data_IF_740537521801
#
_entry.id   IF_740537521801
#
_cell.length_a   1.000
_cell.length_b   1.000
_cell.length_c   1.000
_cell.angle_alpha   90.00
_cell.angle_beta   90.00
_cell.angle_gamma   90.00
#
_symmetry.space_group_name_H-M   'P 1'
#
loop_
_entity.id
_entity.type
_entity.pdbx_description
1 polymer ?
#
# COMPACT_ATOMS: atom_id res chain seq x y z
N UNK A 1 64.77 -25.16 -41.64
CA UNK A 1 65.47 -23.79 -42.07
C UNK A 1 64.24 -23.02 -42.22
N UNK A 2 63.66 -22.55 -41.30
CA UNK A 2 63.19 -20.84 -41.23
C UNK A 2 63.60 -20.42 -39.91
N UNK A 3 63.77 -18.84 -40.73
CA UNK A 3 64.53 -17.85 -39.91
C UNK A 3 63.72 -17.05 -39.73
N UNK A 4 63.11 -16.87 -38.04
CA UNK A 4 61.82 -15.17 -38.30
C UNK A 4 62.91 -14.15 -37.77
N UNK A 5 62.51 -13.64 -38.41
CA UNK A 5 62.80 -12.30 -38.19
C UNK A 5 61.90 -11.73 -37.13
N UNK A 6 62.28 -11.04 -36.19
CA UNK A 6 61.18 -10.00 -35.21
C UNK A 6 62.01 -8.94 -35.28
N UNK A 7 60.89 -8.13 -35.53
CA UNK A 7 60.60 -6.62 -35.59
C UNK A 7 61.17 -6.00 -34.85
N UNK A 8 61.80 -5.30 -34.21
CA UNK A 8 62.02 -4.28 -33.13
C UNK A 8 61.06 -3.23 -33.21
N UNK A 9 60.06 -3.27 -32.32
CA UNK A 9 59.56 -1.69 -32.63
C UNK A 9 60.44 -0.70 -31.44
N UNK A 10 60.53 0.46 -32.18
CA UNK A 10 61.10 1.37 -31.66
C UNK A 10 60.39 2.16 -30.31
N UNK A 11 61.19 1.95 -28.84
CA UNK A 11 60.44 2.52 -27.61
C UNK A 11 59.89 3.70 -27.29
N UNK A 12 60.17 4.47 -28.58
CA UNK A 12 59.82 5.64 -28.56
C UNK A 12 58.33 5.89 -29.57
N UNK A 13 57.38 5.23 -30.27
CA UNK A 13 56.55 5.38 -30.78
C UNK A 13 55.34 4.56 -29.74
N UNK A 14 55.55 3.54 -28.95
CA UNK A 14 54.77 3.19 -27.79
C UNK A 14 54.70 3.99 -27.09
N UNK A 15 55.01 5.40 -26.25
CA UNK A 15 55.20 6.40 -25.42
C UNK A 15 54.15 7.04 -26.12
N UNK A 16 54.06 7.62 -27.25
CA UNK A 16 53.48 8.62 -28.36
C UNK A 16 52.02 8.65 -28.29
N UNK A 17 51.96 7.20 -28.71
CA UNK A 17 50.33 6.45 -29.08
C UNK A 17 49.96 6.22 -27.47
N UNK A 18 50.82 6.30 -26.01
CA UNK A 18 50.10 5.85 -24.75
C UNK A 18 49.71 7.26 -24.67
N UNK A 19 50.31 8.34 -24.68
CA UNK A 19 50.02 10.03 -24.59
C UNK A 19 48.72 10.37 -25.39
N UNK A 20 48.61 9.85 -26.30
CA UNK A 20 47.68 10.79 -27.35
C UNK A 20 45.99 9.50 -26.86
N UNK A 21 46.50 8.41 -26.39
CA UNK A 21 45.08 7.96 -25.66
C UNK A 21 44.68 8.36 -24.47
N UNK A 22 45.63 8.74 -23.73
CA UNK A 22 45.16 9.34 -22.38
C UNK A 22 44.20 11.02 -22.25
N UNK A 23 45.00 11.82 -23.47
CA UNK A 23 44.08 13.14 -23.84
C UNK A 23 43.19 13.08 -24.42
N UNK A 24 42.18 11.55 -24.71
CA UNK A 24 41.31 11.32 -25.37
C UNK A 24 39.71 11.20 -24.34
N UNK A 25 40.52 10.68 -23.30
CA UNK A 25 39.74 10.33 -22.09
C UNK A 25 38.75 11.64 -21.22
N UNK A 26 39.21 12.71 -21.53
CA UNK A 26 39.29 14.01 -20.34
C UNK A 26 38.03 15.09 -21.37
N UNK A 27 37.59 14.68 -22.51
CA UNK A 27 36.93 15.63 -22.99
C UNK A 27 35.61 14.76 -23.28
N UNK A 28 35.12 14.44 -21.95
CA UNK A 28 33.30 13.90 -21.43
C UNK A 28 32.76 14.52 -20.32
N UNK A 29 33.18 16.38 -20.81
CA UNK A 29 31.97 17.26 -19.87
C UNK A 29 31.02 17.09 -20.75
N UNK A 30 30.46 16.08 -20.48
CA UNK A 30 28.94 16.58 -20.11
C UNK A 30 28.22 17.83 -19.57
N UNK A 31 28.14 18.70 -20.89
CA UNK A 31 27.26 19.89 -20.38
C UNK A 31 25.68 18.95 -19.83
N UNK A 32 25.25 19.39 -18.88
CA UNK A 32 24.36 18.82 -18.28
C UNK A 32 23.18 20.02 -19.37
N UNK A 33 21.89 19.44 -19.63
CA UNK A 33 21.24 20.65 -20.63
C UNK A 33 20.73 21.18 -19.51
N UNK A 34 20.51 22.35 -19.90
CA UNK A 34 20.40 23.48 -19.47
C UNK A 34 18.91 23.42 -18.74
N UNK A 35 18.48 23.53 -17.63
CA UNK A 35 17.05 23.10 -16.97
C UNK A 35 15.88 24.44 -17.72
N UNK A 36 15.06 23.83 -18.48
CA UNK A 36 14.08 25.40 -19.07
C UNK A 36 13.66 25.91 -18.20
N UNK A 37 13.34 25.54 -17.24
CA UNK A 37 12.58 26.00 -15.53
C UNK A 37 13.38 27.09 -14.91
N UNK A 38 15.05 27.32 -15.53
CA UNK A 38 15.40 28.04 -14.62
C UNK A 38 15.14 29.29 -14.49
N UNK A 39 14.57 30.10 -15.42
CA UNK A 39 13.94 31.62 -15.07
C UNK A 39 12.34 31.68 -14.99
N UNK A 40 11.62 30.26 -14.55
CA UNK A 40 10.31 30.44 -14.64
C UNK A 40 9.83 30.44 -12.72
N UNK A 41 8.87 31.33 -12.41
CA UNK A 41 8.06 31.88 -11.19
C UNK A 41 7.85 30.61 -10.97
N UNK A 42 7.57 30.70 -9.39
CA UNK A 42 7.30 29.55 -8.56
C UNK A 42 5.45 29.18 -9.58
N UNK A 43 4.80 30.41 -9.37
CA UNK A 43 2.99 30.22 -10.04
C UNK A 43 3.32 29.52 -11.62
N UNK A 44 4.47 29.97 -11.86
CA UNK A 44 4.25 29.31 -13.41
C UNK A 44 5.15 27.53 -13.41
N UNK A 45 5.65 27.24 -12.47
CA UNK A 45 6.19 26.11 -12.58
C UNK A 45 4.88 25.05 -12.10
N UNK A 46 4.40 25.77 -11.07
CA UNK A 46 2.77 25.06 -10.09
C UNK A 46 1.75 24.79 -11.82
N UNK A 47 1.96 25.90 -12.42
CA UNK A 47 0.94 25.88 -13.59
C UNK A 47 1.08 24.90 -14.47
N UNK A 48 2.13 24.69 -14.91
CA UNK A 48 2.63 23.99 -15.55
C UNK A 48 2.80 22.15 -15.47
N UNK A 49 2.99 22.03 -14.28
CA UNK A 49 2.86 20.93 -13.28
C UNK A 49 1.24 20.22 -13.74
N UNK A 50 0.81 21.06 -12.84
CA UNK A 50 -1.16 20.94 -12.78
C UNK A 50 -1.57 20.89 -14.25
N UNK A 51 -0.57 21.92 -14.96
CA UNK A 51 -1.25 21.28 -16.76
C UNK A 51 -1.20 19.77 -17.17
N UNK A 52 0.25 19.68 -16.99
CA UNK A 52 0.57 18.08 -17.28
C UNK A 52 0.01 16.83 -16.19
N UNK A 53 -0.40 17.13 -14.81
CA UNK A 53 -1.14 16.14 -13.74
C UNK A 53 -2.66 16.39 -14.33
N UNK A 54 -2.96 17.33 -15.25
CA UNK A 54 -4.15 17.50 -15.68
C UNK A 54 -4.95 15.95 -16.96
N UNK A 55 -3.58 16.30 -18.18
CA UNK A 55 -3.58 15.54 -19.03
C UNK A 55 -3.15 14.14 -18.61
N UNK A 56 -3.07 13.73 -16.99
CA UNK A 56 -1.93 12.39 -17.12
C UNK A 56 -1.06 11.87 -16.72
N UNK A 57 0.12 12.88 -17.51
CA UNK A 57 1.34 13.16 -17.67
C UNK A 57 2.12 13.24 -16.22
N UNK A 58 1.69 12.62 -15.45
CA UNK A 58 2.42 12.27 -13.82
C UNK A 58 3.83 12.41 -13.89
N UNK A 59 4.05 11.42 -14.77
CA UNK A 59 5.55 11.39 -14.50
C UNK A 59 6.36 12.57 -15.25
N UNK A 60 5.89 13.51 -15.56
CA UNK A 60 6.34 14.79 -15.75
C UNK A 60 5.97 16.17 -14.91
N UNK A 61 4.56 15.69 -14.26
CA UNK A 61 4.33 16.66 -13.38
C UNK A 61 5.22 16.36 -12.50
N UNK A 62 5.82 15.05 -11.52
CA UNK A 62 6.55 14.98 -10.34
C UNK A 62 7.62 16.05 -10.28
N UNK A 63 8.91 15.44 -11.37
CA UNK A 63 9.47 16.84 -11.73
C UNK A 63 9.55 18.17 -11.14
N UNK A 64 8.47 19.04 -11.67
CA UNK A 64 8.09 20.24 -11.74
C UNK A 64 7.67 20.38 -10.11
N UNK A 65 6.88 19.50 -9.68
CA UNK A 65 6.55 19.56 -8.40
C UNK A 65 7.87 19.47 -7.50
N UNK A 66 8.69 18.92 -7.77
CA UNK A 66 9.79 18.89 -6.89
C UNK A 66 10.51 20.15 -7.14
N UNK A 67 10.65 20.62 -8.06
CA UNK A 67 11.60 22.12 -8.41
C UNK A 67 10.65 23.31 -7.69
N UNK A 68 9.10 23.40 -7.47
CA UNK A 68 8.62 24.12 -6.91
C UNK A 68 8.85 23.89 -5.53
N UNK A 69 9.01 22.58 -5.16
CA UNK A 69 9.04 22.19 -3.64
C UNK A 69 10.45 22.72 -2.92
N UNK A 70 11.40 23.08 -3.86
CA UNK A 70 12.35 23.31 -3.17
C UNK A 70 12.49 25.24 -3.14
N UNK A 71 12.25 25.19 -4.85
CA UNK A 71 12.24 27.41 -4.96
C UNK A 71 10.91 27.77 -4.09
N UNK A 72 10.11 27.15 -3.78
CA UNK A 72 8.88 28.05 -3.38
C UNK A 72 9.33 27.65 -1.64
N UNK A 73 10.16 27.32 -0.88
CA UNK A 73 10.06 26.36 0.46
C UNK A 73 9.74 27.07 1.35
N UNK A 74 9.39 27.03 2.35
CA UNK A 74 8.61 27.64 3.47
C UNK A 74 7.27 28.51 3.08
N UNK A 75 6.52 28.26 2.14
CA UNK A 75 5.35 29.04 1.41
C UNK A 75 4.26 27.83 1.19
N UNK A 76 3.30 28.35 1.50
CA UNK A 76 1.99 27.39 0.96
C UNK A 76 1.70 26.51 0.13
N UNK A 77 2.37 27.38 -1.00
CA UNK A 77 2.69 27.10 -2.55
C UNK A 77 3.90 25.95 -2.35
N UNK A 78 4.37 26.11 -1.66
CA UNK A 78 5.29 24.41 -1.52
C UNK A 78 4.66 23.21 -0.86
N UNK A 79 3.99 23.42 0.08
CA UNK A 79 3.16 22.94 0.42
C UNK A 79 1.97 21.46 -0.01
N UNK A 80 1.55 22.50 -1.35
CA UNK A 80 0.44 22.32 -2.15
C UNK A 80 1.29 21.14 -3.03
N UNK A 81 2.45 22.29 -3.78
CA UNK A 81 3.20 21.10 -4.56
C UNK A 81 3.89 19.61 -4.02
N UNK A 82 4.03 19.42 -2.69
CA UNK A 82 3.99 18.58 -1.77
C UNK A 82 3.11 17.37 -2.01
N UNK A 83 1.87 17.73 -1.88
CA UNK A 83 0.77 17.29 -2.14
C UNK A 83 -0.13 16.46 -3.39
N UNK A 84 0.55 17.65 -4.13
CA UNK A 84 0.29 17.34 -5.46
C UNK A 84 1.22 16.10 -6.30
N UNK A 85 2.51 16.54 -5.58
CA UNK A 85 3.58 15.87 -6.06
C UNK A 85 3.16 13.95 -4.93
N UNK A 86 2.88 14.18 -3.98
CA UNK A 86 2.48 12.58 -3.41
C UNK A 86 1.29 12.32 -4.09
N UNK A 87 0.23 12.88 -4.82
CA UNK A 87 -0.85 12.56 -5.48
C UNK A 87 -0.40 12.14 -6.90
N UNK A 88 0.80 12.62 -7.68
CA UNK A 88 1.14 12.24 -9.02
C UNK A 88 1.86 11.26 -8.84
N UNK A 89 2.71 10.60 -7.93
CA UNK A 89 3.38 9.63 -7.45
C UNK A 89 2.77 8.33 -6.63
N UNK A 90 1.33 8.86 -6.02
CA UNK A 90 0.38 7.11 -6.28
C UNK A 90 0.00 6.91 -7.70
N UNK A 91 -0.89 7.84 -8.79
CA UNK A 91 -1.42 7.77 -9.65
C UNK A 91 -0.20 6.96 -10.59
N UNK A 92 1.07 6.96 -10.54
CA UNK A 92 2.18 6.46 -11.16
C UNK A 92 2.61 5.09 -10.47
N UNK A 93 1.50 4.72 -9.46
CA UNK A 93 2.05 3.65 -8.47
C UNK A 93 3.36 3.73 -7.89
N UNK A 94 4.39 4.58 -8.01
CA UNK A 94 5.61 4.95 -7.26
C UNK A 94 4.59 5.22 -5.78
N UNK A 95 4.13 3.66 -5.32
CA UNK A 95 3.48 3.64 -3.76
C UNK A 95 4.50 4.37 -2.99
N UNK A 96 5.64 3.90 -2.62
CA UNK A 96 6.56 3.63 -1.21
C UNK A 96 7.23 5.12 -1.33
N UNK A 97 7.09 6.09 -2.58
CA UNK A 97 7.20 7.23 -2.60
C UNK A 97 6.28 8.36 -2.17
N UNK A 98 5.04 8.07 -2.78
CA UNK A 98 3.87 8.68 -2.04
C UNK A 98 3.71 8.84 -0.90
N UNK A 99 3.90 7.42 0.15
CA UNK A 99 3.73 7.46 1.44
C UNK A 99 5.25 8.13 2.04
N UNK A 100 6.45 7.96 1.23
CA UNK A 100 7.25 9.08 2.20
C UNK A 100 7.17 10.51 1.93
N UNK A 101 6.50 10.52 0.85
CA UNK A 101 6.43 12.76 0.84
C UNK A 101 5.46 12.60 1.99
N UNK A 102 4.24 12.46 1.97
CA UNK A 102 3.25 12.57 2.90
C UNK A 102 3.22 12.36 4.00
N UNK A 103 4.61 11.28 4.74
CA UNK A 103 4.89 11.17 6.03
C UNK A 103 5.87 12.56 6.17
N UNK A 104 6.71 12.65 5.04
CA UNK A 104 7.48 14.13 5.41
C UNK A 104 6.10 15.36 5.38
N UNK A 105 5.12 15.62 4.86
CA UNK A 105 4.51 16.40 5.20
C UNK A 105 3.71 16.45 6.53
N UNK A 106 3.29 15.63 6.90
CA UNK A 106 2.41 15.36 8.12
C UNK A 106 3.56 15.49 9.57
N UNK A 107 4.77 15.19 9.28
CA UNK A 107 5.96 15.65 10.08
C UNK A 107 6.46 17.27 9.92
N UNK A 108 6.56 17.54 8.92
CA UNK A 108 6.77 19.18 8.98
C UNK A 108 5.76 20.34 8.93
N UNK A 109 4.53 19.49 8.83
CA UNK A 109 3.65 20.91 8.68
C UNK A 109 2.34 19.97 9.24
N UNK A 110 2.09 19.83 11.19
CA UNK A 110 1.24 19.29 11.45
C UNK A 110 -0.28 20.63 11.75
N UNK A 111 0.42 21.81 11.71
CA UNK A 111 -0.84 22.61 11.85
C UNK A 111 -1.48 22.96 10.35
N UNK A 112 -1.01 22.32 9.06
CA UNK A 112 -1.36 22.73 7.78
C UNK A 112 -2.66 22.53 7.69
N UNK A 113 -3.69 23.50 7.21
CA UNK A 113 -4.80 23.42 7.14
C UNK A 113 -5.64 22.32 5.86
N UNK A 114 -4.29 21.90 5.31
CA UNK A 114 -4.70 20.74 4.52
C UNK A 114 -4.14 19.17 5.27
N UNK A 115 -3.80 18.99 6.12
CA UNK A 115 -3.73 18.21 6.86
C UNK A 115 -4.51 16.81 7.06
N UNK A 116 -5.76 17.14 7.15
CA UNK A 116 -6.73 15.78 6.72
C UNK A 116 -6.49 15.89 5.27
N UNK A 117 -6.42 16.11 4.18
CA UNK A 117 -6.21 15.68 2.74
C UNK A 117 -4.85 14.76 2.86
N UNK A 118 -4.02 15.29 3.42
CA UNK A 118 -2.38 14.76 3.52
C UNK A 118 -2.65 12.80 3.93
N UNK A 119 -3.37 13.21 5.43
CA UNK A 119 -3.62 11.88 6.13
C UNK A 119 -4.84 10.94 5.31
N UNK A 120 -5.86 11.32 4.40
CA UNK A 120 -6.37 10.74 4.10
C UNK A 120 -5.62 10.50 2.13
N UNK A 121 -5.03 11.22 1.68
CA UNK A 121 -4.32 10.26 1.04
C UNK A 121 -3.34 9.42 0.87
N UNK A 122 -2.47 9.72 1.94
CA UNK A 122 -1.67 8.48 3.30
C UNK A 122 -2.61 7.44 3.03
N UNK A 123 -3.70 6.81 3.88
CA UNK A 123 -4.68 6.05 3.96
C UNK A 123 -5.08 5.80 2.53
N UNK A 124 -5.60 6.71 1.33
CA UNK A 124 -5.75 5.54 0.13
C UNK A 124 -4.27 5.10 -0.68
N UNK A 125 -3.07 5.23 -0.55
CA UNK A 125 -2.21 5.24 -0.89
C UNK A 125 -1.64 3.94 -0.39
N UNK A 126 -1.80 3.38 0.80
CA UNK A 126 -1.73 2.25 1.37
C UNK A 126 -2.91 1.42 1.23
N UNK A 127 -4.15 1.70 0.61
CA UNK A 127 -5.43 0.97 0.99
C UNK A 127 -5.31 0.07 -0.51
N UNK A 128 -5.73 -0.85 -0.39
CA UNK A 128 -5.81 -1.70 -1.47
C UNK A 128 -7.51 -2.35 -1.38
N UNK A 129 -7.79 -2.03 -2.56
CA UNK A 129 -9.58 -2.72 -2.57
C UNK A 129 -9.70 -4.09 -2.92
N UNK A 130 -8.19 -4.78 -3.43
CA UNK A 130 -8.07 -5.75 -3.97
C UNK A 130 -8.41 -7.16 -2.55
N UNK A 131 -7.81 -6.78 -1.57
CA UNK A 131 -7.63 -7.37 -0.33
C UNK A 131 -8.80 -8.22 0.18
N UNK A 132 -9.97 -8.38 -0.97
CA UNK A 132 -11.22 -9.25 0.06
C UNK A 132 -11.38 -10.31 -1.82
N UNK A 133 -11.39 -9.47 -3.03
CA UNK A 133 -11.91 -10.54 -4.08
C UNK A 133 -11.46 -10.89 -4.75
N UNK A 134 -10.11 -10.81 -5.50
CA UNK A 134 -9.41 -11.50 -6.26
C UNK A 134 -8.38 -12.31 -5.18
N UNK A 135 -8.33 -12.02 -4.22
CA UNK A 135 -7.25 -13.04 -3.06
C UNK A 135 -7.22 -14.97 -3.47
N UNK A 136 -8.72 -14.89 -3.61
CA UNK A 136 -8.82 -16.63 -3.89
C UNK A 136 -9.14 -17.26 -5.16
N UNK A 137 -8.81 -16.21 -5.92
CA UNK A 137 -8.40 -16.51 -7.35
C UNK A 137 -7.25 -16.70 -7.61
N UNK A 138 -6.30 -16.04 -6.99
CA UNK A 138 -5.14 -15.74 -7.40
C UNK A 138 -4.08 -16.71 -6.47
N UNK A 139 -5.08 -17.53 -5.59
CA UNK A 139 -4.11 -18.06 -5.01
C UNK A 139 -2.96 -17.92 -4.40
N UNK A 140 -3.00 -16.38 -4.05
CA UNK A 140 -1.36 -15.56 -3.88
C UNK A 140 -1.96 -15.29 -2.00
N UNK A 141 -1.15 -16.45 -1.00
CA UNK A 141 -0.91 -15.50 0.08
C UNK A 141 -0.54 -14.24 0.28
N UNK A 142 -1.94 -13.97 1.01
CA UNK A 142 -1.99 -12.11 1.77
C UNK A 142 -0.67 -12.01 1.84
N UNK A 143 0.46 -11.32 1.28
CA UNK A 143 1.75 -11.60 2.15
C UNK A 143 1.73 -10.65 3.16
N UNK A 144 2.90 -11.14 4.23
CA UNK A 144 3.08 -9.96 5.03
C UNK A 144 2.85 -8.58 5.20
N UNK A 145 3.66 -8.43 3.37
CA UNK A 145 3.38 -7.01 3.07
C UNK A 145 2.41 -6.32 2.88
N UNK A 146 1.24 -6.97 2.58
CA UNK A 146 -0.23 -6.88 1.93
C UNK A 146 -0.97 -6.37 3.09
N UNK A 147 -0.62 -7.26 4.77
CA UNK A 147 -1.11 -6.86 5.76
C UNK A 147 -0.50 -5.62 6.46
N UNK A 148 0.45 -4.94 6.30
CA UNK A 148 1.47 -4.23 7.07
C UNK A 148 0.75 -3.19 5.89
N UNK A 149 0.80 -3.05 5.15
CA UNK A 149 -0.05 -1.56 4.28
C UNK A 149 -1.33 -1.46 4.25
N UNK A 150 -2.29 -2.78 4.70
CA UNK A 150 -3.55 -2.25 5.10
C UNK A 150 -3.70 -2.06 6.73
N UNK A 151 -3.17 -2.26 7.28
CA UNK A 151 -2.88 -1.60 8.66
C UNK A 151 -2.65 -0.23 8.99
N UNK A 152 -0.97 -0.14 8.05
CA UNK A 152 -0.97 1.53 7.95
C UNK A 152 -1.95 2.28 6.88
N UNK A 153 -2.59 2.08 6.05
CA UNK A 153 -3.94 2.64 5.74
C UNK A 153 -4.83 2.66 6.79
N UNK A 154 -5.55 2.18 7.53
CA UNK A 154 -6.68 2.07 8.78
C UNK A 154 -5.67 2.76 9.69
N UNK A 155 -4.85 3.16 9.98
CA UNK A 155 -4.11 3.83 11.07
C UNK A 155 -4.07 5.38 10.50
N UNK A 156 -3.82 5.94 9.50
CA UNK A 156 -4.17 7.15 8.64
C UNK A 156 -5.40 7.55 8.40
N UNK A 157 -6.60 6.55 8.42
CA UNK A 157 -7.56 7.34 8.24
C UNK A 157 -7.99 7.03 9.85
N UNK A 158 -7.96 6.32 10.53
CA UNK A 158 -8.15 6.37 11.82
C UNK A 158 -7.58 8.05 13.01
N UNK A 159 -6.35 8.67 12.28
CA UNK A 159 -5.78 9.64 12.87
C UNK A 159 -6.03 10.57 11.87
N UNK A 160 -7.32 10.46 10.73
CA UNK A 160 -7.61 11.97 10.54
C UNK A 160 -9.48 11.42 10.42
N UNK A 161 -10.07 10.57 10.80
CA UNK A 161 -11.12 10.84 11.59
C UNK A 161 -10.95 11.19 13.31
N UNK A 162 -10.17 10.93 14.17
CA UNK A 162 -10.13 11.35 14.90
C UNK A 162 -9.45 12.52 15.40
N UNK A 163 -8.78 12.83 14.39
CA UNK A 163 -8.39 14.39 14.43
C UNK A 163 -9.19 15.41 13.90
N UNK A 164 -9.90 15.10 12.73
CA UNK A 164 -10.79 15.93 11.98
C UNK A 164 -12.27 15.45 11.56
N UNK A 165 -12.48 15.20 12.64
CA UNK A 165 -14.20 14.35 12.73
C UNK A 165 -15.21 15.02 11.41
N UNK A 166 -14.88 16.41 11.32
CA UNK A 166 -15.92 16.92 10.17
C UNK A 166 -15.19 17.04 9.34
N UNK A 167 -13.74 16.57 8.46
CA UNK A 167 -13.28 16.93 7.74
C UNK A 167 -14.40 15.94 6.42
N UNK A 168 -14.51 16.22 5.41
CA UNK A 168 -15.40 16.09 3.90
C UNK A 168 -14.68 14.70 3.73
N UNK A 169 -13.61 14.43 4.08
CA UNK A 169 -12.76 13.00 4.44
C UNK A 169 -13.44 12.03 5.00
N UNK A 170 -13.64 12.33 5.96
CA UNK A 170 -13.76 11.67 7.29
C UNK A 170 -14.85 10.21 7.12
N UNK A 171 -15.95 10.58 6.07
CA UNK A 171 -16.97 9.77 6.22
C UNK A 171 -16.63 8.56 5.17
N UNK A 172 -15.94 8.97 4.43
CA UNK A 172 -15.11 7.72 3.54
C UNK A 172 -14.42 7.03 3.93
N UNK A 173 -13.22 7.71 4.68
CA UNK A 173 -12.25 7.14 5.20
C UNK A 173 -12.82 6.30 6.56
N UNK A 174 -14.08 6.41 7.38
CA UNK A 174 -14.69 5.59 8.31
C UNK A 174 -15.40 4.25 7.50
N UNK A 175 -15.75 4.59 6.34
CA UNK A 175 -15.97 3.33 5.64
C UNK A 175 -15.03 2.18 5.03
N UNK A 176 -13.54 3.07 4.20
CA UNK A 176 -12.55 2.39 4.18
C UNK A 176 -12.04 1.44 5.63
N UNK A 177 -12.27 1.77 7.08
CA UNK A 177 -11.76 1.48 8.16
C UNK A 177 -12.13 0.22 8.17
N UNK A 178 -13.32 0.43 7.89
CA UNK A 178 -14.56 -0.77 8.39
C UNK A 178 -14.49 -2.10 7.16
N UNK A 179 -14.33 -1.83 6.16
CA UNK A 179 -13.69 -2.87 4.78
C UNK A 179 -12.41 -3.00 4.92
N UNK A 180 -10.98 -2.40 5.59
CA UNK A 180 -9.70 -2.88 5.85
C UNK A 180 -10.27 -4.19 7.17
N UNK A 181 -10.74 -3.48 8.39
CA UNK A 181 -10.96 -4.39 9.16
C UNK A 181 -11.45 -5.77 9.52
N UNK A 182 -12.60 -5.44 8.08
CA UNK A 182 -13.26 -7.07 7.99
C UNK A 182 -12.19 -7.63 6.98
N UNK A 183 -11.45 -6.97 6.00
CA UNK A 183 -10.80 -7.75 5.57
C UNK A 183 -9.35 -8.22 6.12
N UNK A 184 -9.00 -8.03 6.80
CA UNK A 184 -8.24 -8.53 8.21
C UNK A 184 -8.61 -9.79 8.55
N UNK A 185 -9.49 -9.99 9.12
CA UNK A 185 -10.32 -11.08 9.84
C UNK A 185 -10.72 -11.85 8.61
N UNK A 186 -10.90 -11.43 8.09
CA UNK A 186 -11.61 -12.47 6.78
C UNK A 186 -9.96 -13.23 6.61
N UNK A 187 -9.12 -12.73 6.54
CA UNK A 187 -7.64 -13.26 6.47
C UNK A 187 -7.81 -14.68 6.88
N UNK A 188 -8.06 -14.32 7.98
CA UNK A 188 -8.05 -15.71 9.33
C UNK A 188 -8.75 -16.28 9.58
N UNK A 189 -10.52 -15.73 9.05
CA UNK A 189 -10.88 -17.13 8.98
C UNK A 189 -10.56 -17.89 7.61
N UNK A 190 -10.23 -17.45 6.93
CA UNK A 190 -9.61 -18.16 5.00
C UNK A 190 -8.69 -19.49 5.50
N UNK A 191 -8.02 -18.71 6.79
CA UNK A 191 -6.66 -19.99 7.34
C UNK A 191 -7.29 -20.85 8.12
N UNK A 192 -8.49 -20.46 9.03
CA UNK A 192 -8.87 -21.12 9.92
C UNK A 192 -9.62 -22.19 9.00
N UNK A 193 -10.12 -21.45 8.38
CA UNK A 193 -11.14 -22.74 7.35
C UNK A 193 -9.93 -23.70 6.49
N UNK A 194 -8.93 -23.32 5.94
CA UNK A 194 -8.20 -23.93 5.51
C UNK A 194 -7.51 -25.20 6.34
N UNK A 195 -7.49 -24.70 7.53
CA UNK A 195 -6.92 -25.65 8.91
C UNK A 195 -8.26 -26.66 8.89
N UNK A 196 -9.14 -26.46 8.91
CA UNK A 196 -10.98 -27.26 9.26
C UNK A 196 -11.04 -28.28 8.38
N UNK A 197 -10.63 -27.96 7.15
CA UNK A 197 -10.69 -28.78 5.41
C UNK A 197 -9.61 -29.45 5.88
N UNK A 198 -8.45 -29.45 6.68
CA UNK A 198 -7.75 -30.17 7.04
C UNK A 198 -7.18 -31.18 7.62
N UNK A 199 -8.58 -31.28 8.53
CA UNK A 199 -8.68 -31.64 10.05
C UNK A 199 -8.24 -31.49 10.99
N UNK A 200 -7.34 -30.26 11.01
CA UNK A 200 -6.43 -29.76 11.96
C UNK A 200 -6.91 -28.55 12.95
N UNK A 201 -8.12 -29.45 13.46
CA UNK A 201 -8.82 -28.64 14.25
C UNK A 201 -8.27 -27.46 15.39
N UNK A 202 -7.98 -28.24 15.80
CA UNK A 202 -6.97 -27.29 17.08
C UNK A 202 -6.02 -25.80 16.52
N UNK A 203 -5.75 -26.04 15.11
CA UNK A 203 -5.15 -25.20 14.46
C UNK A 203 -5.99 -23.91 13.86
N UNK A 204 -7.22 -25.15 13.81
CA UNK A 204 -8.57 -23.98 12.72
C UNK A 204 -9.41 -22.93 14.26
N UNK A 205 -9.02 -23.55 15.35
CA UNK A 205 -9.52 -22.93 16.56
C UNK A 205 -8.98 -21.72 16.63
N UNK A 206 -7.72 -21.84 17.25
CA UNK A 206 -6.52 -21.30 17.29
C UNK A 206 -6.94 -19.70 16.26
N UNK A 207 -7.14 -19.72 14.87
CA UNK A 207 -6.88 -19.11 14.04
C UNK A 207 -8.68 -18.30 13.93
N UNK A 208 -9.33 -18.88 14.25
CA UNK A 208 -10.79 -18.10 13.91
C UNK A 208 -11.01 -17.70 15.47
N UNK A 209 -9.90 -18.02 16.81
CA UNK A 209 -10.48 -17.16 17.73
C UNK A 209 -9.38 -15.98 18.01
N UNK A 210 -8.01 -15.63 16.87
CA UNK A 210 -7.30 -14.86 16.56
C UNK A 210 -8.16 -13.83 15.88
N UNK A 211 -9.16 -14.41 14.55
CA UNK A 211 -10.04 -13.08 14.48
C UNK A 211 -10.88 -12.31 15.52
N UNK A 212 -11.76 -13.65 16.30
CA UNK A 212 -12.80 -13.28 17.34
C UNK A 212 -12.26 -12.14 18.13
N UNK A 213 -11.07 -12.68 18.97
CA UNK A 213 -10.21 -11.59 19.88
C UNK A 213 -9.57 -10.36 19.17
N UNK A 214 -8.89 -9.98 18.23
CA UNK A 214 -8.64 -8.38 17.09
C UNK A 214 -9.47 -8.04 17.07
N UNK A 215 -10.57 -8.36 16.00
CA UNK A 215 -11.44 -7.75 15.03
C UNK A 215 -12.72 -7.41 16.05
N UNK A 216 -13.24 -6.24 15.77
CA UNK A 216 -14.66 -6.48 16.34
C UNK A 216 -16.20 -5.92 15.50
N UNK A 217 -16.87 -6.08 15.90
CA UNK A 217 -18.33 -5.72 14.78
C UNK A 217 -18.05 -6.00 13.17
N UNK A 218 -17.31 -6.95 12.58
CA UNK A 218 -17.18 -7.17 11.48
C UNK A 218 -18.19 -8.35 11.06
N UNK A 219 -18.77 -8.78 9.79
CA UNK A 219 -19.29 -10.25 8.90
C UNK A 219 -18.43 -11.38 8.89
N UNK A 220 -17.16 -10.82 8.86
CA UNK A 220 -16.40 -12.81 9.32
C UNK A 220 -16.38 -13.13 10.32
N UNK A 221 -16.91 -12.46 11.49
CA UNK A 221 -16.65 -13.13 13.01
C UNK A 221 -17.79 -13.89 12.67
N UNK A 222 -18.72 -14.14 12.10
CA UNK A 222 -19.78 -14.61 11.88
C UNK A 222 -18.95 -16.45 11.60
N UNK A 223 -18.70 -16.16 10.39
CA UNK A 223 -18.13 -17.46 10.33
C UNK A 223 -16.75 -18.24 10.89
N UNK A 224 -16.22 -16.99 11.69
CA UNK A 224 -14.94 -17.89 12.73
C UNK A 224 -15.63 -18.36 13.16
N UNK A 225 -16.49 -17.79 14.03
CA UNK A 225 -17.34 -18.39 15.42
C UNK A 225 -18.08 -19.42 15.06
N UNK A 226 -18.85 -19.88 13.94
CA UNK A 226 -19.10 -21.06 12.79
C UNK A 226 -18.02 -22.01 13.28
N UNK A 227 -17.00 -22.02 12.79
CA UNK A 227 -15.65 -22.74 12.49
C UNK A 227 -15.12 -23.37 14.26
N UNK A 228 -15.14 -22.08 15.10
CA UNK A 228 -14.86 -22.88 16.68
C UNK A 228 -16.02 -24.04 16.90
N UNK A 229 -17.22 -23.73 16.53
CA UNK A 229 -18.54 -24.75 17.06
C UNK A 229 -18.12 -25.86 16.30
N UNK A 230 -18.12 -25.76 14.85
CA UNK A 230 -17.64 -26.90 14.38
C UNK A 230 -16.37 -27.86 14.55
N UNK A 231 -15.28 -27.44 15.06
CA UNK A 231 -14.29 -27.97 15.30
C UNK A 231 -14.37 -28.34 16.59
N UNK A 232 -14.94 -27.69 17.68
CA UNK A 232 -15.38 -28.63 19.24
C UNK A 232 -15.92 -29.81 18.57
N UNK A 233 -17.18 -29.68 17.95
CA UNK A 233 -18.22 -30.88 17.24
C UNK A 233 -17.29 -32.32 17.08
N UNK A 234 -16.11 -31.69 15.84
CA UNK A 234 -15.44 -32.68 15.33
C UNK A 234 -14.18 -33.36 16.37
N UNK A 235 -13.59 -32.32 17.40
CA UNK A 235 -13.11 -32.95 18.73
C UNK A 235 -13.69 -33.38 19.45
N UNK A 236 -15.16 -33.85 19.63
CA UNK A 236 -15.83 -34.13 20.79
C UNK A 236 -15.68 -33.35 22.13
N UNK A 237 -15.24 -32.11 21.66
CA UNK A 237 -15.54 -31.26 23.19
C UNK A 237 -17.01 -30.51 23.31
N UNK A 238 -18.13 -32.11 23.84
CA UNK A 238 -19.23 -31.46 23.62
C UNK A 238 -19.89 -30.03 24.76
N UNK A 239 -19.43 -29.61 25.92
CA UNK A 239 -19.52 -28.70 26.14
C UNK A 239 -19.02 -27.11 25.62
N UNK A 240 -17.79 -26.78 25.34
CA UNK A 240 -17.30 -26.42 24.41
C UNK A 240 -18.11 -25.85 23.22
N UNK A 241 -18.35 -26.98 22.60
CA UNK A 241 -19.67 -27.13 21.27
C UNK A 241 -20.85 -25.91 21.84
N UNK A 242 -21.32 -26.75 22.77
CA UNK A 242 -23.07 -26.32 23.22
C UNK A 242 -22.84 -25.01 23.55
N UNK A 243 -21.67 -24.54 24.15
CA UNK A 243 -21.69 -23.21 24.77
C UNK A 243 -21.40 -22.02 23.42
N UNK A 244 -20.32 -22.70 22.77
CA UNK A 244 -20.19 -21.70 21.36
C UNK A 244 -21.33 -21.74 20.54
N UNK A 245 -22.15 -22.73 20.62
CA UNK A 245 -23.41 -23.12 19.41
C UNK A 245 -24.58 -21.81 20.17
N UNK A 246 -24.46 -21.87 22.18
CA UNK A 246 -25.53 -20.71 22.24
C UNK A 246 -24.91 -19.51 21.91
N UNK A 247 -23.46 -19.24 22.23
CA UNK A 247 -23.08 -17.91 21.57
C UNK A 247 -23.54 -17.41 20.56
N UNK A 248 -23.68 -18.29 19.14
CA UNK A 248 -23.58 -18.18 17.80
C UNK A 248 -24.87 -17.57 17.82
N UNK A 249 -26.21 -18.63 18.17
CA UNK A 249 -27.09 -18.40 18.09
C UNK A 249 -27.79 -17.42 18.55
N UNK A 250 -27.02 -16.74 19.80
CA UNK A 250 -27.36 -15.60 20.23
C UNK A 250 -26.78 -13.87 19.60
N UNK A 251 -25.69 -14.48 18.83
CA UNK A 251 -25.20 -13.56 18.30
C UNK A 251 -25.41 -13.04 16.85
N UNK A 252 -25.93 -13.99 16.05
CA UNK A 252 -25.78 -13.90 14.84
C UNK A 252 -27.93 -15.25 14.43
N UNK A 253 -28.75 -14.59 15.47
CA UNK A 253 -29.90 -14.95 15.14
C UNK A 253 -30.36 -15.08 13.54
N UNK A 254 -29.79 -14.45 12.53
CA UNK A 254 -30.07 -14.64 11.37
C UNK A 254 -29.46 -15.26 10.80
N UNK A 255 -28.20 -16.00 11.11
CA UNK A 255 -27.75 -16.85 10.40
C UNK A 255 -27.89 -17.91 9.25
N UNK A 256 -27.38 -18.19 8.60
CA UNK A 256 -27.43 -19.26 7.44
C UNK A 256 -26.34 -20.23 7.39
N UNK A 257 -25.39 -20.12 8.93
CA UNK A 257 -24.47 -21.21 8.22
C UNK A 257 -24.99 -22.78 9.34
N UNK A 258 -25.77 -22.59 9.87
CA UNK A 258 -26.69 -23.83 10.38
C UNK A 258 -27.19 -24.62 9.54
N UNK A 259 -28.10 -24.15 8.07
CA UNK A 259 -28.18 -24.94 7.10
C UNK A 259 -27.74 -25.04 6.11
N UNK A 260 -27.07 -24.21 5.55
CA UNK A 260 -25.88 -24.07 4.87
C UNK A 260 -24.48 -24.31 4.55
N UNK A 261 -24.71 -24.78 6.08
CA UNK A 261 -23.08 -24.78 6.53
C UNK A 261 -21.79 -23.81 5.71
N UNK A 262 -20.51 -23.91 5.46
CA UNK A 262 -19.85 -22.84 4.49
C UNK A 262 -20.26 -22.89 2.93
N UNK A 263 -20.95 -23.20 2.87
CA UNK A 263 -22.16 -22.30 1.43
C UNK A 263 -22.57 -20.99 1.96
N UNK A 264 -23.00 -21.21 2.87
CA UNK A 264 -23.71 -19.88 3.22
C UNK A 264 -22.43 -18.28 3.11
N UNK A 265 -21.00 -18.66 2.91
CA UNK A 265 -20.33 -17.72 2.59
C UNK A 265 -19.99 -17.67 1.45
N UNK A 266 -20.93 -18.68 -0.03
CA UNK A 266 -20.81 -18.29 -0.79
C UNK A 266 -21.79 -16.81 -1.59
N UNK A 267 -22.44 -16.33 -0.79
CA UNK A 267 -23.95 -16.04 -1.15
C UNK A 267 -23.89 -14.06 -0.48
N UNK A 268 -22.78 -14.21 0.43
CA UNK A 268 -22.91 -12.82 1.38
C UNK A 268 -21.82 -11.69 1.18
N UNK A 269 -20.63 -11.75 0.30
CA UNK A 269 -19.89 -11.11 0.74
C UNK A 269 -20.23 -9.45 -0.22
N UNK A 270 -20.95 -9.58 -1.43
CA UNK A 270 -21.16 -8.97 -1.87
C UNK A 270 -22.46 -8.14 -2.04
N UNK A 271 -22.90 -8.06 -1.04
CA UNK A 271 -24.08 -7.33 -0.34
C UNK A 271 -23.58 -5.99 0.32
N UNK A 272 -22.13 -6.02 0.55
CA UNK A 272 -22.25 -4.38 1.46
C UNK A 272 -21.89 -3.15 0.72
N UNK A 273 -22.04 -2.86 -1.15
CA UNK A 273 -21.84 -2.13 -1.74
C UNK A 273 -23.60 -1.62 -1.97
#
# INVERSE_FOLDING_TARGET
>A
MFSSKLSVVPRSATRVTVVLIFSFVIAGCSTKPLDPTTNWSPNKIYSEAMDEARTGSYDKAIPLFEKLEGRAAGTPLAQQAQLEKAYAQYKTGAQAQAVATLDRFVKLHPASPALDYALYLKGLVNFNDNLGLFSSISRQDLSERDQKAAKESFESFKELTTRFPDSRYSPDARQRMSYTVNSLALSEVHVARYYYSRGAYVAAINRAQTAIADYRDVPALEEATYIVFKAYDALGMTQLRDDTKRIFEKTYPESQFFGKGFKATESSWYKFW
#
